data_IF_149163021651
#
_entry.id   IF_149163021651
#
_cell.length_a   1.000
_cell.length_b   1.000
_cell.length_c   1.000
_cell.angle_alpha   90.00
_cell.angle_beta   90.00
_cell.angle_gamma   90.00
#
_symmetry.space_group_name_H-M   'P 1'
#
loop_
_entity.id
_entity.type
_entity.pdbx_description
1 polymer ?
#
# COMPACT_ATOMS: atom_id res chain seq x y z
N UNK A 1 21.26 9.05 12.54
CA UNK A 1 20.88 9.58 11.83
C UNK A 1 19.41 9.66 12.18
N UNK A 2 18.45 10.11 12.84
CA UNK A 2 17.17 9.90 13.05
C UNK A 2 16.33 10.37 11.86
N UNK A 3 15.59 9.45 11.06
CA UNK A 3 14.69 9.89 9.63
C UNK A 3 13.28 9.84 9.62
N UNK A 4 13.22 11.22 9.58
CA UNK A 4 11.61 11.12 8.93
C UNK A 4 10.81 10.84 8.28
N UNK A 5 11.06 9.46 7.76
CA UNK A 5 11.54 8.55 6.35
C UNK A 5 10.91 7.41 7.13
N UNK A 6 9.82 6.42 7.15
CA UNK A 6 9.85 5.02 7.63
C UNK A 6 8.36 4.37 7.48
N UNK A 7 7.93 3.79 8.13
CA UNK A 7 6.50 3.05 7.99
C UNK A 7 5.86 2.54 9.48
N UNK A 8 4.96 2.45 9.69
CA UNK A 8 4.07 2.42 10.99
C UNK A 8 3.02 0.79 10.23
N UNK A 9 3.36 0.14 11.34
CA UNK A 9 1.61 -1.10 10.47
C UNK A 9 1.03 -1.33 12.05
N UNK A 10 -0.15 -2.08 12.08
CA UNK A 10 -1.26 -2.18 12.48
C UNK A 10 -1.52 -3.40 12.24
N UNK A 11 -1.80 -4.82 12.60
CA UNK A 11 -2.31 -6.27 12.39
C UNK A 11 -3.18 -6.47 13.69
N UNK A 12 -4.11 -7.07 12.94
CA UNK A 12 -5.51 -7.67 13.85
C UNK A 12 -5.91 -8.91 13.16
N UNK A 13 -6.60 -9.61 14.09
CA UNK A 13 -7.47 -10.71 13.67
C UNK A 13 -9.12 -10.01 13.46
N UNK A 14 -9.60 -10.29 13.05
CA UNK A 14 -11.13 -9.94 12.14
C UNK A 14 -11.58 -11.47 11.86
N UNK A 15 -12.44 -12.07 13.43
CA UNK A 15 -12.57 -13.28 13.56
C UNK A 15 -11.45 -14.29 12.61
N UNK A 16 -11.54 -14.96 11.92
CA UNK A 16 -10.13 -15.81 11.74
C UNK A 16 -9.79 -15.57 10.32
N UNK A 17 -9.81 -14.77 10.34
CA UNK A 17 -8.95 -14.01 9.06
C UNK A 17 -7.51 -12.96 9.64
N UNK A 18 -6.75 -12.61 9.36
CA UNK A 18 -5.81 -11.93 9.82
C UNK A 18 -5.77 -10.79 8.53
N UNK A 19 -5.51 -9.36 9.56
CA UNK A 19 -5.54 -8.02 8.57
C UNK A 19 -4.49 -7.15 9.01
N UNK A 20 -3.49 -6.89 7.95
CA UNK A 20 -2.39 -5.64 8.28
C UNK A 20 -2.81 -4.53 7.60
N UNK A 21 -2.59 -3.44 8.07
CA UNK A 21 -2.46 -2.06 7.38
C UNK A 21 -0.89 -1.51 7.91
N UNK A 22 0.18 -1.10 6.67
CA UNK A 22 0.90 -1.05 6.75
C UNK A 22 1.09 1.31 6.02
N UNK A 23 0.98 1.78 7.06
CA UNK A 23 1.09 3.10 6.70
C UNK A 23 2.97 3.98 6.38
N UNK A 24 3.54 4.02 5.02
CA UNK A 24 4.22 5.11 4.95
C UNK A 24 4.61 5.86 4.36
N UNK A 25 5.95 6.21 4.58
CA UNK A 25 6.33 7.90 4.62
C UNK A 25 7.35 7.55 3.92
N UNK A 26 8.20 7.10 2.64
CA UNK A 26 9.26 6.65 1.87
C UNK A 26 9.76 8.07 1.09
N UNK A 27 11.17 7.57 1.03
CA UNK A 27 12.54 8.85 0.74
C UNK A 27 11.60 9.59 -0.60
N UNK A 28 11.83 10.94 -0.60
CA UNK A 28 11.51 12.05 -1.22
C UNK A 28 12.13 12.34 -2.78
N UNK A 29 11.91 13.24 -3.01
CA UNK A 29 13.07 13.57 -4.28
C UNK A 29 12.86 12.71 -5.82
N UNK A 30 12.34 13.30 -6.96
CA UNK A 30 12.75 12.44 -8.45
C UNK A 30 13.54 11.53 -8.56
N UNK A 31 14.70 11.64 -8.39
CA UNK A 31 15.65 11.05 -8.65
C UNK A 31 15.50 9.86 -7.60
N UNK A 32 15.35 9.99 -6.41
CA UNK A 32 15.44 8.89 -5.44
C UNK A 32 14.75 7.85 -5.21
N UNK A 33 14.97 6.78 -6.76
CA UNK A 33 13.32 5.73 -7.17
C UNK A 33 14.51 4.51 -6.16
N UNK A 34 15.61 5.10 -6.20
CA UNK A 34 16.26 3.61 -5.39
C UNK A 34 16.54 3.86 -3.40
N UNK A 35 16.31 4.83 -3.37
CA UNK A 35 15.75 4.71 -1.89
C UNK A 35 14.57 4.74 -1.42
N UNK A 36 13.13 4.67 -1.92
CA UNK A 36 11.82 4.83 -2.06
C UNK A 36 11.81 3.22 -1.86
N UNK A 37 12.58 1.97 -3.18
CA UNK A 37 12.64 0.75 -2.81
C UNK A 37 13.36 0.27 -2.25
N UNK A 38 14.46 0.86 -1.49
CA UNK A 38 15.72 0.42 -0.22
C UNK A 38 14.12 0.69 0.75
N UNK A 39 13.77 1.45 0.76
CA UNK A 39 12.56 2.11 2.11
C UNK A 39 11.27 0.96 2.47
N UNK A 40 10.99 0.42 1.48
CA UNK A 40 9.96 -0.56 1.18
C UNK A 40 10.51 -1.80 1.35
N UNK A 41 11.20 -2.18 1.43
CA UNK A 41 12.37 -3.67 1.33
C UNK A 41 12.61 -3.06 3.39
N UNK A 42 13.09 -2.54 3.59
CA UNK A 42 13.38 -1.88 4.88
C UNK A 42 11.84 -2.08 6.01
N UNK A 43 11.00 -1.75 5.30
CA UNK A 43 10.05 -1.65 6.44
C UNK A 43 9.64 -2.98 6.35
N UNK A 44 9.08 -4.00 5.21
CA UNK A 44 9.08 -5.26 4.80
C UNK A 44 9.87 -6.07 5.72
N UNK A 45 11.00 -6.16 5.73
CA UNK A 45 11.55 -6.89 6.58
C UNK A 45 11.79 -6.83 8.11
N UNK A 46 11.79 -5.13 8.66
CA UNK A 46 12.44 -4.98 9.57
C UNK A 46 10.84 -4.53 10.85
N UNK A 47 9.42 -4.55 10.17
CA UNK A 47 8.51 -4.72 11.18
C UNK A 47 8.49 -6.38 11.50
N UNK A 48 8.49 -5.93 12.99
CA UNK A 48 8.16 -7.14 13.37
C UNK A 48 6.83 -7.22 14.58
N UNK A 49 6.08 -8.07 14.82
CA UNK A 49 4.99 -7.74 15.43
C UNK A 49 4.90 -8.75 16.58
N UNK A 50 5.58 -8.09 17.50
CA UNK A 50 5.78 -8.83 18.80
C UNK A 50 4.73 -9.40 19.60
N UNK A 51 4.15 -10.86 20.05
CA UNK A 51 3.47 -11.36 20.83
C UNK A 51 3.59 -11.15 21.84
N UNK A 52 2.59 -10.88 22.86
CA UNK A 52 2.42 -10.46 24.12
C UNK A 52 1.39 -11.22 24.47
N UNK A 53 1.11 -12.28 24.11
CA UNK A 53 0.18 -13.25 24.64
C UNK A 53 0.01 -15.18 23.98
N UNK A 54 0.02 -15.83 24.96
CA UNK A 54 -0.35 -17.21 24.54
C UNK A 54 -1.04 -17.86 23.56
N UNK A 55 -2.04 -16.68 23.49
CA UNK A 55 -3.51 -17.02 22.84
C UNK A 55 -3.58 -16.45 21.39
N UNK A 56 -2.25 -15.94 20.27
CA UNK A 56 -2.39 -15.90 18.99
C UNK A 56 -2.28 -17.26 18.62
N UNK A 57 -2.41 -17.70 18.19
CA UNK A 57 -1.84 -18.86 17.07
C UNK A 57 -0.49 -19.27 16.62
N UNK A 58 0.36 -19.74 17.33
CA UNK A 58 1.70 -19.65 16.88
C UNK A 58 2.37 -20.32 15.50
N UNK A 59 1.31 -20.33 14.46
CA UNK A 59 1.69 -20.48 13.14
C UNK A 59 1.89 -20.18 12.27
N UNK A 60 2.45 -18.38 12.40
CA UNK A 60 2.17 -17.40 11.70
C UNK A 60 3.92 -17.68 11.11
N UNK A 61 4.93 -17.82 11.87
CA UNK A 61 6.07 -17.39 12.16
C UNK A 61 7.40 -18.76 11.48
N UNK A 62 6.72 -19.71 11.66
CA UNK A 62 7.25 -21.15 11.21
C UNK A 62 7.35 -21.80 9.96
N UNK A 63 6.18 -21.12 8.89
CA UNK A 63 6.33 -22.29 7.77
C UNK A 63 6.64 -21.33 6.26
N UNK A 64 6.48 -20.41 6.36
CA UNK A 64 6.31 -19.45 4.99
C UNK A 64 8.05 -19.08 4.65
N UNK A 65 8.51 -18.44 5.69
CA UNK A 65 10.01 -18.06 5.57
C UNK A 65 10.00 -16.63 4.59
N UNK A 66 8.45 -16.03 4.74
CA UNK A 66 7.75 -14.73 4.16
C UNK A 66 8.23 -13.61 5.92
N UNK A 67 8.33 -12.42 4.85
CA UNK A 67 8.44 -11.42 5.81
C UNK A 67 7.25 -11.22 7.22
N UNK A 68 7.15 -10.67 8.16
CA UNK A 68 5.95 -10.46 8.90
C UNK A 68 5.05 -10.30 8.20
N UNK A 69 4.73 -9.47 7.53
CA UNK A 69 3.82 -8.02 7.06
C UNK A 69 3.09 -9.36 6.04
N UNK A 70 3.52 -10.12 4.65
CA UNK A 70 3.39 -10.98 4.62
C UNK A 70 2.58 -12.15 4.54
N UNK A 71 2.25 -12.53 5.54
CA UNK A 71 2.07 -13.59 6.48
C UNK A 71 0.41 -13.65 7.03
N UNK A 72 0.16 -11.92 6.38
CA UNK A 72 -1.65 -11.75 6.63
C UNK A 72 -2.20 -12.46 5.95
N UNK A 73 -3.47 -12.71 5.89
CA UNK A 73 -4.11 -12.92 4.73
C UNK A 73 -5.01 -11.60 4.25
N UNK A 74 -4.69 -10.76 4.63
CA UNK A 74 -5.10 -9.38 3.91
C UNK A 74 -3.44 -8.76 4.31
N UNK A 75 -2.91 -7.91 3.33
CA UNK A 75 -2.41 -6.76 3.78
C UNK A 75 -3.19 -5.40 2.63
N UNK A 76 -2.78 -4.52 3.50
CA UNK A 76 -3.26 -2.92 2.90
C UNK A 76 -2.13 -2.35 3.19
N UNK A 77 -1.30 -1.67 1.81
CA UNK A 77 0.09 -0.89 1.95
C UNK A 77 -0.33 0.94 1.67
N UNK A 78 -0.22 1.74 2.09
CA UNK A 78 -0.87 3.21 1.77
C UNK A 78 0.19 4.28 2.89
N UNK A 79 -0.25 5.25 1.95
CA UNK A 79 0.56 6.34 2.38
C UNK A 79 0.98 7.24 0.97
N UNK A 80 2.61 8.07 1.74
CA UNK A 80 3.03 9.24 0.83
C UNK A 80 4.29 8.16 0.32
N UNK A 81 3.92 7.52 -0.75
CA UNK A 81 4.91 6.35 -1.06
C UNK A 81 5.98 7.30 -2.00
N UNK A 82 5.63 8.81 -2.09
CA UNK A 82 6.61 9.34 -2.75
C UNK A 82 7.31 8.99 -4.02
N UNK A 83 6.78 8.08 -4.98
CA UNK A 83 7.27 7.72 -6.26
C UNK A 83 6.46 9.09 -7.14
N UNK A 84 7.12 9.38 -8.31
CA UNK A 84 6.69 10.39 -9.21
C UNK A 84 6.76 10.21 -10.84
N UNK A 85 6.71 10.56 -11.62
CA UNK A 85 6.61 10.20 -12.75
C UNK A 85 8.03 10.74 -13.31
N UNK A 86 8.83 9.76 -13.63
CA UNK A 86 10.38 9.60 -14.10
C UNK A 86 10.98 10.58 -15.36
N UNK A 87 11.80 10.72 -14.99
CA UNK A 87 12.69 12.11 -15.50
C UNK A 87 12.74 12.36 -17.36
N UNK A 88 11.72 11.06 -17.98
CA UNK A 88 11.51 11.22 -19.37
C UNK A 88 10.96 12.51 -19.79
N UNK A 89 10.18 13.20 -19.12
CA UNK A 89 9.12 14.44 -18.84
C UNK A 89 10.04 15.28 -18.17
N UNK A 90 9.90 16.97 -18.33
CA UNK A 90 10.27 17.91 -18.35
C UNK A 90 9.34 18.41 -16.67
N UNK A 91 9.27 19.31 -16.00
CA UNK A 91 8.44 19.47 -14.85
C UNK A 91 7.17 20.51 -15.25
N UNK A 92 7.70 20.82 -16.58
CA UNK A 92 6.54 22.19 -17.35
C UNK A 92 5.73 21.23 -18.08
N UNK A 93 6.49 19.94 -19.07
CA UNK A 93 5.78 18.88 -20.15
C UNK A 93 4.70 18.12 -19.14
N UNK A 94 4.94 18.12 -17.31
CA UNK A 94 3.96 16.91 -16.64
C UNK A 94 3.11 17.59 -15.93
N UNK A 95 3.53 19.25 -15.96
CA UNK A 95 2.00 20.30 -15.62
C UNK A 95 1.42 20.30 -16.84
N UNK A 96 1.69 20.51 -18.38
CA UNK A 96 1.00 20.52 -19.71
C UNK A 96 0.03 19.54 -19.13
N UNK A 97 0.58 18.12 -19.28
CA UNK A 97 -0.11 16.95 -19.43
C UNK A 97 -1.54 16.51 -18.19
N UNK A 98 -0.40 17.25 -17.17
CA UNK A 98 -2.03 17.07 -16.05
C UNK A 98 -2.93 17.97 -15.96
N UNK A 99 -2.77 19.06 -16.72
CA UNK A 99 -3.77 20.28 -16.87
C UNK A 99 -4.93 19.83 -18.05
N UNK A 100 -4.37 19.15 -19.08
CA UNK A 100 -4.48 18.97 -19.99
C UNK A 100 -5.23 17.15 -19.51
N UNK A 101 -5.81 16.74 -18.33
CA UNK A 101 -5.83 15.59 -18.22
C UNK A 101 -5.01 14.35 -19.05
N UNK A 102 -4.53 14.40 -19.81
CA UNK A 102 -3.55 13.77 -20.23
C UNK A 102 -2.93 12.43 -19.16
N UNK A 103 -3.51 12.12 -18.92
CA UNK A 103 -2.88 11.40 -17.19
C UNK A 103 -2.12 9.68 -17.58
N UNK A 104 -2.40 9.10 -18.83
CA UNK A 104 -2.19 7.81 -19.46
C UNK A 104 -0.95 8.10 -19.86
N UNK A 105 -0.52 9.04 -20.70
CA UNK A 105 1.06 9.64 -21.03
C UNK A 105 1.87 10.03 -19.51
N UNK A 106 1.53 10.33 -18.78
CA UNK A 106 1.98 10.50 -17.11
C UNK A 106 2.09 8.65 -16.77
N UNK A 107 1.17 8.35 -16.49
CA UNK A 107 1.42 7.15 -16.05
C UNK A 107 2.13 5.96 -16.75
N UNK A 108 2.38 6.10 -18.07
CA UNK A 108 3.57 5.33 -18.78
C UNK A 108 4.53 5.84 -18.24
N UNK A 109 4.85 6.63 -17.35
CA UNK A 109 6.72 6.80 -17.34
C UNK A 109 6.11 7.08 -15.26
N UNK A 110 5.12 6.60 -15.00
CA UNK A 110 5.29 6.85 -13.18
C UNK A 110 6.14 5.48 -12.70
N UNK A 111 6.57 6.05 -11.55
CA UNK A 111 8.39 5.06 -11.38
C UNK A 111 7.56 4.32 -10.35
N UNK A 112 6.43 4.35 -9.70
CA UNK A 112 5.72 2.85 -9.07
C UNK A 112 5.36 2.01 -9.64
N UNK A 113 4.41 2.30 -10.85
CA UNK A 113 4.09 1.61 -11.79
C UNK A 113 5.24 0.76 -12.89
N UNK A 114 6.29 1.46 -12.43
CA UNK A 114 7.46 1.09 -13.91
C UNK A 114 8.43 0.01 -12.46
N UNK A 115 8.48 0.37 -11.53
CA UNK A 115 9.22 -0.60 -10.44
C UNK A 115 8.50 -2.07 -10.05
N UNK A 116 7.23 -1.48 -9.87
CA UNK A 116 6.22 -2.69 -9.80
C UNK A 116 6.44 -3.81 -10.96
N UNK A 117 6.32 -3.16 -12.56
CA UNK A 117 6.61 -3.87 -13.38
C UNK A 117 8.08 -4.74 -13.27
N UNK A 118 8.95 -3.94 -12.86
CA UNK A 118 10.37 -4.40 -12.91
C UNK A 118 10.59 -5.55 -11.49
N UNK A 119 9.78 -5.90 -10.81
CA UNK A 119 9.85 -6.52 -9.63
C UNK A 119 10.74 -6.06 -8.58
N UNK A 120 11.19 -4.48 -8.37
CA UNK A 120 11.86 -3.99 -7.73
C UNK A 120 11.15 -3.77 -6.65
N UNK A 121 10.17 -3.71 -6.32
CA UNK A 121 9.40 -2.94 -5.27
C UNK A 121 7.71 -3.30 -5.42
N UNK A 122 7.34 -3.51 -4.45
CA UNK A 122 5.61 -3.81 -4.76
C UNK A 122 4.55 -4.73 -5.41
N UNK A 123 5.93 -5.41 -6.23
CA UNK A 123 5.43 -6.42 -7.34
C UNK A 123 4.30 -7.67 -6.91
N UNK A 124 4.24 -8.02 -5.42
CA UNK A 124 3.64 -9.22 -4.65
C UNK A 124 2.21 -7.95 -4.52
N UNK A 125 1.93 -7.05 -4.96
CA UNK A 125 0.78 -5.96 -4.18
C UNK A 125 0.33 -5.77 -5.49
N UNK A 126 -1.28 -5.72 -5.49
CA UNK A 126 -2.35 -4.82 -6.39
C UNK A 126 -2.49 -3.39 -6.16
N UNK A 127 -2.89 -3.29 -7.37
CA UNK A 127 -3.27 -1.28 -7.30
C UNK A 127 -4.61 -1.02 -8.14
N UNK A 128 -5.53 -0.17 -7.84
CA UNK A 128 -6.63 0.02 -8.85
C UNK A 128 -6.48 0.72 -9.82
N UNK A 129 -7.21 0.82 -11.17
CA UNK A 129 -6.70 2.04 -12.08
C UNK A 129 -6.75 3.19 -11.57
N UNK A 130 -6.24 3.96 -11.51
CA UNK A 130 -5.61 5.56 -11.46
C UNK A 130 -6.78 6.46 -12.13
N UNK A 131 -7.46 6.37 -12.04
CA UNK A 131 -8.20 7.49 -12.74
C UNK A 131 -8.26 9.02 -12.17
N UNK A 132 -7.70 9.15 -11.82
CA UNK A 132 -7.43 10.52 -10.67
C UNK A 132 -6.42 11.84 -11.55
N UNK A 133 -6.46 13.09 -10.99
CA UNK A 133 -5.45 13.58 -11.34
C UNK A 133 -4.34 13.71 -10.17
N UNK A 134 -2.99 13.47 -10.52
CA UNK A 134 -1.62 13.24 -9.85
C UNK A 134 -2.23 14.40 -7.94
N UNK A 135 -1.57 13.72 -7.31
CA UNK A 135 -2.24 14.23 -5.93
C UNK A 135 -1.06 15.15 -5.08
N UNK A 136 -0.29 15.36 -6.36
CA UNK A 136 0.73 16.40 -5.38
C UNK A 136 1.57 16.88 -6.89
N UNK A 137 2.18 17.95 -6.61
CA UNK A 137 1.94 19.31 -5.18
C UNK A 137 1.45 20.52 -5.47
N UNK A 138 0.08 20.30 -4.64
CA UNK A 138 -0.57 21.68 -4.78
C UNK A 138 -0.43 23.48 -4.24
N UNK A 139 -1.28 24.42 -4.74
CA UNK A 139 -0.56 25.54 -3.71
C UNK A 139 -2.24 24.86 -2.31
N UNK A 140 -1.19 25.16 -1.75
CA UNK A 140 -2.77 25.23 -0.03
C UNK A 140 -3.94 25.75 -0.24
N UNK A 141 -5.19 25.59 0.19
CA UNK A 141 -6.44 26.17 0.12
C UNK A 141 -6.67 26.17 -1.93
N UNK A 142 -6.18 25.55 -2.47
CA UNK A 142 -6.77 25.40 -3.87
C UNK A 142 -6.67 23.60 -4.64
N UNK A 143 -7.30 23.83 -5.32
CA UNK A 143 -6.98 22.66 -6.35
C UNK A 143 -5.85 23.17 -7.56
N UNK A 144 -4.79 24.08 -7.33
CA UNK A 144 -4.05 24.40 -8.31
C UNK A 144 -2.91 23.81 -8.41
N UNK A 145 -1.76 23.18 -8.97
CA UNK A 145 -0.68 22.72 -9.01
C UNK A 145 0.16 23.95 -8.37
N UNK A 146 1.36 23.82 -7.27
CA UNK A 146 2.25 24.71 -7.42
C UNK A 146 3.20 25.35 -8.34
N UNK A 147 2.92 26.39 -8.69
CA UNK A 147 3.83 27.14 -9.69
C UNK A 147 3.86 28.41 -9.87
N UNK A 148 3.60 28.91 -8.30
CA UNK A 148 4.10 30.63 -8.18
C UNK A 148 5.52 30.66 -7.86
N UNK A 149 6.35 31.59 -8.27
CA UNK A 149 7.48 32.23 -8.82
C UNK A 149 8.22 32.19 -7.52
N UNK A 150 7.90 32.36 -6.27
CA UNK A 150 8.62 32.02 -5.05
C UNK A 150 8.80 30.61 -4.24
N UNK A 151 7.85 29.48 -5.28
CA UNK A 151 8.18 28.08 -4.84
C UNK A 151 8.95 27.33 -5.83
N UNK A 152 9.88 26.20 -5.03
CA UNK A 152 10.63 25.75 -6.15
C UNK A 152 9.36 24.69 -7.15
N UNK A 153 9.60 24.92 -8.31
CA UNK A 153 8.57 24.29 -9.16
C UNK A 153 9.02 22.32 -9.17
N UNK A 154 8.16 21.76 -8.76
CA UNK A 154 7.79 20.28 -9.01
C UNK A 154 6.61 19.97 -10.11
N UNK A 155 7.40 18.86 -10.60
CA UNK A 155 6.42 17.73 -11.08
C UNK A 155 5.07 17.04 -10.77
N UNK A 156 4.41 17.86 -10.85
CA UNK A 156 2.59 16.86 -10.66
C UNK A 156 3.10 15.37 -10.29
N UNK A 157 2.66 14.86 -9.23
CA UNK A 157 3.04 13.11 -8.99
C UNK A 157 2.05 12.23 -8.37
N UNK A 158 1.47 11.08 -8.55
CA UNK A 158 0.99 10.14 -7.41
C UNK A 158 1.83 10.19 -6.08
N UNK A 159 2.00 10.90 -5.69
CA UNK A 159 3.09 10.20 -4.02
C UNK A 159 1.99 9.42 -3.44
N UNK A 160 0.85 9.58 -3.13
CA UNK A 160 -0.44 8.93 -2.60
C UNK A 160 -1.11 7.63 -2.56
N UNK A 161 -1.11 6.70 -2.49
CA UNK A 161 -1.35 5.41 -3.11
C UNK A 161 -2.11 4.65 -2.08
N UNK A 162 -2.75 3.64 -2.58
CA UNK A 162 -3.41 2.62 -1.68
C UNK A 162 -3.11 1.37 -2.75
N UNK A 163 -2.50 0.38 -1.62
CA UNK A 163 -2.16 -1.53 -2.75
C UNK A 163 -2.92 -2.26 -1.69
N UNK A 164 -3.08 -3.45 -1.98
CA UNK A 164 -3.36 -4.27 -1.55
C UNK A 164 -2.60 -5.78 -1.68
N UNK A 165 -2.28 -6.76 -1.05
CA UNK A 165 -2.48 -8.36 -1.61
C UNK A 165 -2.96 -8.89 -0.34
N UNK A 166 -3.50 -10.10 -0.98
CA UNK A 166 -4.27 -11.24 -0.05
C UNK A 166 -3.76 -12.46 -0.72
N UNK A 167 -4.21 -13.52 0.83
CA UNK A 167 -3.00 -15.36 -0.19
C UNK A 167 -4.25 -15.75 -0.89
N UNK A 168 -5.29 -15.36 -0.49
CA UNK A 168 -6.79 -16.01 -1.37
C UNK A 168 -7.19 -14.96 -2.32
N UNK A 169 -6.87 -15.23 -3.87
CA UNK A 169 -7.44 -14.66 -4.54
C UNK A 169 -8.90 -14.21 -4.73
N UNK A 170 -9.16 -12.95 -5.00
CA UNK A 170 -10.79 -12.19 -4.70
C UNK A 170 -10.37 -11.85 -3.46
N UNK A 171 -9.88 -12.27 -2.22
CA UNK A 171 -10.41 -11.94 -0.82
C UNK A 171 -10.70 -10.50 -0.90
N UNK A 172 -10.01 -9.26 -1.37
CA UNK A 172 -10.07 -8.24 -1.09
C UNK A 172 -10.47 -7.73 -2.30
N UNK A 173 -11.67 -7.50 -2.59
CA UNK A 173 -11.98 -6.65 -3.74
C UNK A 173 -12.31 -5.30 -3.65
N UNK A 174 -11.62 -4.66 -4.87
CA UNK A 174 -11.34 -3.21 -4.70
C UNK A 174 -13.31 -2.70 -4.95
N UNK A 175 -13.56 -1.82 -4.15
CA UNK A 175 -15.08 -0.76 -4.94
C UNK A 175 -14.86 0.52 -5.24
N UNK A 176 -13.70 1.83 -4.79
CA UNK A 176 -13.42 2.79 -5.26
C UNK A 176 -12.13 2.80 -4.92
N UNK A 177 -11.52 3.78 -5.77
CA UNK A 177 -10.36 4.48 -5.50
C UNK A 177 -9.96 5.59 -6.22
N UNK A 178 -10.19 6.75 -5.51
CA UNK A 178 -9.72 8.30 -5.72
C UNK A 178 -9.29 8.88 -4.68
N UNK A 179 -9.38 10.46 -5.16
CA UNK A 179 -8.43 11.63 -4.53
C UNK A 179 -9.81 12.44 -3.98
N UNK A 180 -9.72 13.35 -2.79
CA UNK A 180 -10.31 13.86 -2.02
C UNK A 180 -10.42 15.30 -2.43
N UNK A 181 -10.95 16.40 -3.66
CA UNK A 181 -10.27 17.35 -4.06
C UNK A 181 -11.12 18.29 -3.16
N UNK A 182 -12.30 17.88 -2.58
CA UNK A 182 -12.73 19.02 -1.49
C UNK A 182 -12.18 19.12 -0.26
N UNK A 183 -11.11 18.41 0.39
CA UNK A 183 -10.09 18.66 1.32
C UNK A 183 -8.43 19.14 0.44
N UNK A 184 -8.60 20.22 0.79
CA UNK A 184 -7.57 21.43 0.37
C UNK A 184 -6.70 21.78 1.01
N UNK A 185 -6.54 21.49 2.72
CA UNK A 185 -5.70 22.61 3.04
C UNK A 185 -4.55 21.90 3.03
N UNK A 186 -4.07 21.07 2.85
CA UNK A 186 -2.54 20.72 2.24
C UNK A 186 -2.32 20.90 0.79
N UNK A 187 -0.56 20.66 0.85
CA UNK A 187 -0.38 20.45 -0.89
C UNK A 187 -0.52 19.23 -1.21
N UNK A 188 -0.88 18.10 -0.52
CA UNK A 188 -1.07 16.82 -1.04
C UNK A 188 -3.07 16.63 -1.07
N UNK A 189 -3.28 15.46 -1.99
CA UNK A 189 -4.93 15.53 -2.00
C UNK A 189 -4.95 14.75 -1.31
N UNK A 190 -5.82 14.24 -0.30
CA UNK A 190 -6.23 12.83 0.39
C UNK A 190 -6.63 12.05 -0.83
N UNK A 191 -6.39 10.92 -0.46
CA UNK A 191 -6.68 9.54 -1.36
C UNK A 191 -7.27 8.31 -0.09
N UNK A 192 -8.50 7.64 -1.13
CA UNK A 192 -8.97 7.11 -0.33
C UNK A 192 -9.29 5.52 -1.30
N UNK A 193 -9.42 4.41 -0.19
CA UNK A 193 -9.91 3.36 -1.67
C UNK A 193 -10.83 2.20 -0.26
N UNK A 194 -11.82 1.79 -0.87
CA UNK A 194 -12.61 1.03 -0.18
C UNK A 194 -12.67 -0.23 -1.01
N UNK A 195 -12.74 -1.00 0.39
CA UNK A 195 -12.33 -2.80 -0.40
C UNK A 195 -13.86 -3.58 0.42
N UNK A 196 -14.29 -4.70 -0.33
CA UNK A 196 -14.94 -5.83 0.04
C UNK A 196 -14.11 -6.73 0.38
N UNK A 197 -14.30 -7.23 2.03
CA UNK A 197 -13.25 -7.96 2.09
C UNK A 197 -14.07 -8.87 2.76
N UNK A 198 -13.81 -10.41 2.21
CA UNK A 198 -13.81 -12.33 2.63
C UNK A 198 -13.29 -12.24 4.35
N UNK A 199 -14.46 -12.81 4.78
CA UNK A 199 -13.61 -12.82 6.11
C UNK A 199 -14.14 -14.34 6.32
N UNK A 200 -13.02 -15.42 7.01
CA UNK A 200 -12.85 -16.37 7.09
C UNK A 200 -13.69 -16.25 8.77
N UNK A 201 -15.20 -16.86 9.26
CA UNK A 201 -15.61 -17.30 10.32
C UNK A 201 -15.90 -18.90 10.45
N UNK A 202 -14.96 -19.58 11.13
CA UNK A 202 -14.80 -21.09 11.96
C UNK A 202 -16.33 -21.17 12.99
N UNK A 203 -16.61 -21.83 12.58
CA UNK A 203 -18.31 -22.34 13.03
C UNK A 203 -17.74 -23.51 14.00
N UNK A 204 -17.91 -23.01 15.33
CA UNK A 204 -17.42 -24.17 16.48
C UNK A 204 -17.99 -25.30 16.69
N UNK A 205 -19.31 -25.33 16.37
CA UNK A 205 -19.55 -26.98 15.98
C UNK A 205 -18.95 -27.72 15.59
N UNK A 206 -18.69 -27.04 13.98
CA UNK A 206 -18.36 -28.26 12.62
C UNK A 206 -16.99 -28.27 13.44
N UNK A 207 -15.98 -27.29 14.12
CA UNK A 207 -14.90 -27.61 14.42
C UNK A 207 -14.86 -28.69 15.09
N UNK A 208 -15.64 -28.91 16.68
CA UNK A 208 -15.44 -30.04 17.41
C UNK A 208 -15.77 -31.12 16.81
N UNK A 209 -17.05 -31.08 15.72
CA UNK A 209 -17.40 -32.50 15.23
C UNK A 209 -15.82 -32.94 14.60
N UNK A 210 -14.94 -31.92 13.52
CA UNK A 210 -14.10 -32.66 12.53
C UNK A 210 -12.99 -32.60 13.68
N UNK A 211 -12.70 -32.18 15.29
CA UNK A 211 -11.42 -32.48 15.82
C UNK A 211 -11.65 -33.71 16.91
N UNK A 212 -12.88 -34.47 16.85
CA UNK A 212 -13.20 -35.16 17.62
C UNK A 212 -13.38 -36.59 16.07
N UNK A 213 -13.79 -36.57 15.30
CA UNK A 213 -13.37 -37.49 14.43
C UNK A 213 -11.64 -37.59 14.38
N UNK A 214 -11.06 -36.53 13.65
CA UNK A 214 -9.39 -36.74 14.22
C UNK A 214 -8.93 -37.30 14.71
N UNK A 215 -9.40 -37.11 16.57
CA UNK A 215 -9.07 -37.52 17.52
C UNK A 215 -9.23 -39.74 17.23
N UNK A 216 -10.48 -39.42 16.85
CA UNK A 216 -10.71 -40.95 17.21
C UNK A 216 -10.30 -41.75 15.38
N UNK A 217 -9.67 -40.99 14.50
CA UNK A 217 -8.36 -42.19 13.83
C UNK A 217 -6.94 -42.09 14.73
N UNK A 218 -6.43 -40.94 15.23
CA UNK A 218 -5.35 -40.72 16.16
C UNK A 218 -5.30 -42.50 16.67
N UNK A 219 -6.32 -42.33 17.43
CA UNK A 219 -6.36 -43.38 18.83
C UNK A 219 -6.53 -44.63 18.18
N UNK A 220 -6.76 -45.22 16.63
CA UNK A 220 -6.47 -46.27 16.11
C UNK A 220 -4.90 -47.08 15.99
N UNK A 221 -4.17 -46.46 15.89
CA UNK A 221 -2.85 -46.81 15.60
C UNK A 221 -1.61 -46.42 17.44
#
# INVERSE_FOLDING_TARGET
MMGNKGGAAVRMNFYDSTLCFVCAHLAAHRENVAGRNADYLNILSKIDFKENDETLTTDMRFFSGDPPILNHDVVFWLGDLNYRVAEGLSTEECLQLADAQHFDKLLACEQLLLERRRGHAFHEFEEGPITFPPTYKYQQGTNIYECRPEKKLRAPAWCDRVLWRSKTAGQATLCAYDHVPALDISDHKPVHASFDVQIKHQVEAKKTLVMREIMLQLDKW
#
